data_IF_990084476691
#
_entry.id   IF_990084476691
#
_cell.length_a   1.000
_cell.length_b   1.000
_cell.length_c   1.000
_cell.angle_alpha   90.00
_cell.angle_beta   90.00
_cell.angle_gamma   90.00
#
_symmetry.space_group_name_H-M   'P 1'
#
loop_
_entity.id
_entity.type
_entity.pdbx_description
1 polymer ?
#
# COMPACT_ATOMS: atom_id res chain seq x y z
N UNK A 1 21.91 2.38 14.56
CA UNK A 1 21.74 0.21 14.89
C UNK A 1 22.17 -0.21 13.97
N UNK A 2 22.57 -1.75 14.40
CA UNK A 2 22.94 -2.66 13.08
C UNK A 2 21.26 -3.68 12.87
N UNK A 3 20.63 -2.82 12.09
CA UNK A 3 19.45 -4.01 11.87
C UNK A 3 19.63 -5.27 10.65
N UNK A 4 19.76 -6.41 11.66
CA UNK A 4 20.59 -7.62 10.56
C UNK A 4 19.52 -8.69 11.03
N UNK A 5 19.09 -9.39 9.79
CA UNK A 5 17.82 -10.53 10.00
C UNK A 5 18.75 -11.87 10.53
N UNK A 6 18.67 -11.96 10.99
CA UNK A 6 19.62 -13.58 11.35
C UNK A 6 19.69 -14.56 10.57
N UNK A 7 20.84 -14.74 10.24
CA UNK A 7 22.03 -15.37 9.43
C UNK A 7 21.51 -17.06 9.29
N UNK A 8 20.09 -17.34 9.08
CA UNK A 8 19.97 -19.01 9.12
C UNK A 8 18.35 -19.37 8.35
N UNK A 9 18.39 -18.95 7.01
CA UNK A 9 17.52 -19.06 6.30
C UNK A 9 17.86 -19.85 5.36
N UNK A 10 17.73 -21.58 5.63
CA UNK A 10 17.32 -22.35 4.71
C UNK A 10 16.17 -22.57 4.00
N UNK A 11 16.10 -23.12 2.77
CA UNK A 11 14.97 -23.42 1.84
C UNK A 11 13.34 -23.78 2.80
N UNK A 12 13.90 -24.94 3.96
CA UNK A 12 12.71 -25.44 4.55
C UNK A 12 11.96 -24.16 5.78
N UNK A 13 12.94 -23.10 5.78
CA UNK A 13 12.62 -21.74 6.53
C UNK A 13 11.48 -21.08 6.25
N UNK A 14 11.95 -20.59 4.63
CA UNK A 14 10.99 -20.03 3.79
C UNK A 14 9.21 -20.34 3.54
N UNK A 15 9.33 -22.22 3.59
CA UNK A 15 8.03 -23.08 3.82
C UNK A 15 7.78 -22.53 4.94
N UNK A 16 8.10 -22.50 6.43
CA UNK A 16 7.94 -22.35 7.63
C UNK A 16 7.74 -20.33 7.95
N UNK A 17 8.16 -20.10 7.27
CA UNK A 17 7.53 -18.16 7.07
C UNK A 17 5.96 -18.86 6.57
N UNK A 18 5.57 -19.22 5.47
CA UNK A 18 4.49 -19.30 4.93
C UNK A 18 3.40 -19.71 5.21
N UNK A 19 3.67 -21.56 6.23
CA UNK A 19 2.87 -21.38 7.17
C UNK A 19 2.40 -21.10 8.42
N UNK A 20 3.84 -20.06 9.16
CA UNK A 20 3.64 -18.79 10.27
C UNK A 20 2.64 -18.19 9.67
N UNK A 21 2.69 -17.86 8.72
CA UNK A 21 1.76 -16.36 7.94
C UNK A 21 0.60 -17.21 7.69
N UNK A 22 0.09 -18.16 7.35
CA UNK A 22 -1.29 -18.72 7.35
C UNK A 22 -2.23 -18.62 9.53
N UNK A 23 -0.69 -19.02 10.02
CA UNK A 23 -1.47 -18.82 11.60
C UNK A 23 -2.12 -17.13 11.82
N UNK A 24 -1.08 -16.81 11.67
CA UNK A 24 -1.06 -15.16 11.47
C UNK A 24 -2.15 -14.64 10.91
N UNK A 25 -2.93 -15.24 9.73
CA UNK A 25 -4.16 -14.87 8.91
C UNK A 25 -5.43 -15.78 9.59
N UNK A 26 -5.32 -16.77 10.21
CA UNK A 26 -6.50 -17.09 10.68
C UNK A 26 -7.45 -16.06 11.19
N UNK A 27 -6.35 -15.17 12.06
CA UNK A 27 -6.88 -13.96 13.05
C UNK A 27 -7.25 -12.93 12.05
N UNK A 28 -6.41 -12.82 11.31
CA UNK A 28 -6.60 -12.27 10.21
C UNK A 28 -7.39 -11.22 9.59
N UNK A 29 -8.93 -10.40 9.12
CA UNK A 29 -9.76 -10.27 8.58
C UNK A 29 -9.43 -10.09 6.90
N UNK A 30 -9.33 -11.84 6.52
CA UNK A 30 -8.48 -12.33 5.03
C UNK A 30 -10.22 -12.26 4.26
N UNK A 31 -10.58 -10.57 3.36
CA UNK A 31 -12.12 -11.03 3.06
C UNK A 31 -11.83 -12.01 1.76
N UNK A 32 -12.30 -13.58 1.57
CA UNK A 32 -12.71 -13.83 0.68
C UNK A 32 -13.06 -13.24 0.16
N UNK A 33 -12.93 -13.02 -1.52
CA UNK A 33 -13.10 -12.44 -2.85
C UNK A 33 -12.72 -10.75 -2.80
N UNK A 34 -11.75 -10.50 -1.29
CA UNK A 34 -11.81 -9.15 -1.02
C UNK A 34 -10.61 -8.50 -2.57
N UNK A 35 -9.98 -9.29 -3.38
CA UNK A 35 -9.10 -8.83 -4.84
C UNK A 35 -10.61 -8.72 -6.07
N UNK A 36 -11.81 -9.46 -6.04
CA UNK A 36 -12.54 -8.87 -6.66
C UNK A 36 -13.52 -7.75 -6.48
N UNK A 37 -13.94 -8.01 -5.06
CA UNK A 37 -14.40 -6.56 -4.64
C UNK A 37 -13.97 -5.13 -4.96
N UNK A 38 -12.27 -5.12 -4.54
CA UNK A 38 -11.91 -4.12 -5.22
C UNK A 38 -11.89 -4.16 -6.65
N UNK A 39 -11.74 -4.74 -7.56
CA UNK A 39 -12.15 -4.95 -9.01
C UNK A 39 -12.98 -4.03 -9.28
N UNK A 40 -14.05 -4.71 -8.74
CA UNK A 40 -15.71 -4.48 -9.12
C UNK A 40 -15.62 -3.09 -8.70
N UNK A 41 -15.41 -2.61 -7.48
CA UNK A 41 -15.51 -1.19 -7.24
C UNK A 41 -14.93 -0.03 -7.62
N UNK A 42 -13.48 -0.57 -8.25
CA UNK A 42 -12.70 0.63 -8.81
C UNK A 42 -13.52 0.45 -10.34
N UNK A 43 -13.90 -0.64 -11.32
CA UNK A 43 -14.46 -0.32 -12.39
C UNK A 43 -15.60 0.41 -12.39
N UNK A 44 -16.61 0.18 -11.34
CA UNK A 44 -17.57 1.32 -10.67
C UNK A 44 -17.23 2.47 -10.77
N UNK A 45 -15.90 3.10 -9.76
CA UNK A 45 -15.89 4.26 -9.41
C UNK A 45 -15.57 4.60 -10.96
N UNK A 46 -14.28 4.04 -11.72
CA UNK A 46 -14.07 4.69 -13.00
C UNK A 46 -14.91 5.37 -14.10
N UNK A 47 -15.96 4.30 -14.25
CA UNK A 47 -17.38 4.56 -14.80
C UNK A 47 -17.96 6.12 -14.56
N UNK A 48 -18.21 5.93 -13.11
CA UNK A 48 -18.36 7.07 -12.56
C UNK A 48 -17.63 8.83 -12.72
N UNK A 49 -16.64 8.13 -12.70
CA UNK A 49 -15.89 10.01 -13.54
C UNK A 49 -15.37 9.53 -15.05
N UNK A 50 -15.02 8.63 -15.70
CA UNK A 50 -14.95 8.94 -17.31
C UNK A 50 -15.87 8.94 -17.69
N UNK A 51 -17.05 7.63 -17.25
CA UNK A 51 -18.11 7.84 -18.34
C UNK A 51 -18.41 6.58 -18.30
N UNK A 52 -19.90 5.90 -18.68
CA UNK A 52 -20.19 4.42 -18.89
C UNK A 52 -19.51 3.81 -19.83
N UNK A 53 -18.98 4.36 -20.72
CA UNK A 53 -18.26 3.64 -21.83
C UNK A 53 -17.14 2.95 -21.86
N UNK A 54 -16.48 3.48 -21.00
CA UNK A 54 -14.94 2.82 -19.93
C UNK A 54 -15.44 1.66 -20.35
N UNK A 55 -14.46 0.78 -20.38
CA UNK A 55 -12.64 0.96 -20.92
C UNK A 55 -12.71 0.43 -22.37
N UNK A 56 -14.01 0.57 -22.87
CA UNK A 56 -14.56 0.32 -24.04
C UNK A 56 -14.02 1.66 -25.05
N UNK A 57 -14.04 2.20 -24.56
CA UNK A 57 -13.25 3.91 -25.19
C UNK A 57 -11.93 4.39 -24.16
N UNK A 58 -11.01 4.84 -24.18
CA UNK A 58 -9.70 4.59 -23.69
C UNK A 58 -9.22 6.33 -23.51
N UNK A 59 -9.63 7.07 -24.73
CA UNK A 59 -8.77 8.06 -24.58
C UNK A 59 -9.16 9.11 -23.81
N UNK A 60 -10.29 9.44 -23.76
CA UNK A 60 -10.35 10.88 -22.96
C UNK A 60 -11.97 10.46 -22.19
N UNK A 61 -12.26 11.33 -21.08
CA UNK A 61 -13.31 11.34 -20.43
C UNK A 61 -14.83 12.04 -20.97
N UNK A 62 -15.81 11.74 -20.64
CA UNK A 62 -17.02 12.56 -20.94
C UNK A 62 -16.61 13.91 -21.23
N UNK A 63 -15.91 15.13 -20.33
CA UNK A 63 -15.19 16.13 -20.09
C UNK A 63 -14.30 16.24 -21.11
N UNK A 64 -13.80 15.16 -22.26
CA UNK A 64 -12.86 15.34 -23.30
C UNK A 64 -11.68 16.16 -22.35
N UNK A 65 -11.25 15.38 -21.04
CA UNK A 65 -9.82 15.06 -20.85
C UNK A 65 -9.26 13.94 -21.16
N UNK A 66 -7.58 14.01 -21.50
CA UNK A 66 -7.07 13.04 -21.78
C UNK A 66 -7.14 12.20 -20.88
N UNK A 67 -7.39 10.64 -20.78
CA UNK A 67 -6.62 9.79 -19.95
C UNK A 67 -5.67 8.91 -19.94
N UNK A 68 -4.90 9.18 -18.62
CA UNK A 68 -3.87 8.73 -18.61
C UNK A 68 -3.40 7.68 -17.16
N UNK A 69 -3.45 7.03 -17.10
CA UNK A 69 -3.30 6.19 -15.97
C UNK A 69 -1.75 5.65 -15.83
N UNK A 70 -0.80 5.69 -16.34
CA UNK A 70 0.53 5.92 -16.08
C UNK A 70 1.12 6.89 -16.08
N UNK A 71 0.80 8.48 -15.91
CA UNK A 71 1.10 9.40 -15.61
C UNK A 71 0.39 9.92 -13.75
N UNK A 72 -0.64 9.42 -13.99
CA UNK A 72 -1.31 9.48 -12.40
C UNK A 72 -0.15 8.40 -11.44
N UNK A 73 0.05 7.24 -11.69
CA UNK A 73 0.78 6.37 -11.21
C UNK A 73 2.00 7.00 -11.25
N UNK A 74 2.41 7.48 -11.91
CA UNK A 74 4.16 8.02 -11.58
C UNK A 74 3.69 9.41 -10.63
N UNK A 75 2.78 9.72 -10.65
CA UNK A 75 2.57 11.01 -9.43
C UNK A 75 2.83 10.48 -8.08
N UNK A 76 1.55 9.21 -8.38
CA UNK A 76 1.67 8.88 -6.76
C UNK A 76 3.01 7.62 -6.16
N UNK A 77 3.66 7.30 -7.48
CA UNK A 77 4.48 6.94 -6.91
C UNK A 77 5.55 7.53 -6.40
N UNK A 78 6.05 9.19 -7.00
CA UNK A 78 6.79 10.15 -6.81
C UNK A 78 6.00 10.92 -5.42
N UNK A 79 5.15 10.69 -4.92
CA UNK A 79 4.29 11.01 -3.44
C UNK A 79 4.70 9.96 -2.59
N UNK A 80 4.29 9.01 -2.61
CA UNK A 80 4.93 7.87 -1.93
C UNK A 80 6.32 7.54 -1.63
N UNK A 81 7.55 7.81 -2.59
CA UNK A 81 8.76 8.23 -2.53
C UNK A 81 8.96 9.78 -1.85
N UNK A 82 8.40 10.55 -1.45
CA UNK A 82 8.46 11.44 -0.69
C UNK A 82 8.15 11.60 0.89
N UNK A 83 7.35 10.34 0.98
CA UNK A 83 7.60 10.16 2.40
C UNK A 83 8.65 9.51 3.16
N UNK A 84 9.89 9.33 2.24
CA UNK A 84 10.96 8.61 2.84
C UNK A 84 12.09 10.17 3.06
N UNK A 85 13.32 9.58 3.81
CA UNK A 85 14.50 11.13 3.62
C UNK A 85 15.41 10.62 3.04
N UNK A 86 15.34 10.11 1.35
CA UNK A 86 16.14 10.04 0.58
C UNK A 86 16.84 11.20 0.30
N UNK A 87 16.54 12.22 0.11
CA UNK A 87 17.12 13.67 -0.14
C UNK A 87 18.48 13.78 0.50
N UNK A 88 19.15 12.88 0.22
CA UNK A 88 20.70 13.41 0.71
C UNK A 88 21.64 14.62 0.80
N UNK A 89 20.87 15.82 0.29
CA UNK A 89 20.98 17.58 0.36
C UNK A 89 20.24 17.93 1.27
N UNK A 90 19.25 17.11 2.55
CA UNK A 90 18.88 18.60 2.84
C UNK A 90 19.26 17.63 4.16
N UNK A 91 19.88 18.05 5.49
CA UNK A 91 20.03 18.18 6.67
C UNK A 91 18.69 17.51 7.49
N UNK A 92 18.46 15.84 7.21
CA UNK A 92 17.65 14.94 7.80
C UNK A 92 18.79 13.89 8.53
N UNK A 93 18.19 13.41 9.92
CA UNK A 93 18.85 12.44 10.24
C UNK A 93 18.43 11.20 9.19
N UNK A 94 19.65 10.66 8.97
CA UNK A 94 19.58 9.30 7.55
C UNK A 94 20.02 7.88 8.67
N UNK A 95 18.75 7.53 9.07
CA UNK A 95 19.12 5.99 9.93
C UNK A 95 17.85 5.34 9.23
N UNK A 96 17.73 4.26 9.36
CA UNK A 96 16.65 3.18 9.57
C UNK A 96 15.83 3.66 10.04
N UNK A 97 15.75 4.23 11.17
CA UNK A 97 14.99 4.25 12.01
C UNK A 97 14.14 5.65 11.99
N UNK A 98 14.72 7.07 11.10
CA UNK A 98 13.90 7.86 10.64
C UNK A 98 13.72 7.94 9.21
N UNK A 99 14.22 6.85 8.66
CA UNK A 99 13.69 6.67 7.33
C UNK A 99 12.49 7.11 6.45
N UNK A 100 11.64 6.25 6.96
CA UNK A 100 10.13 6.91 6.62
C UNK A 100 9.47 7.80 8.03
N UNK A 101 9.62 9.05 7.59
CA UNK A 101 9.39 10.50 8.05
C UNK A 101 7.77 10.73 8.12
N UNK A 102 7.26 10.20 6.85
CA UNK A 102 5.44 9.59 7.27
C UNK A 102 4.68 8.41 7.29
N UNK A 103 4.47 7.32 7.81
CA UNK A 103 4.38 6.93 8.33
C UNK A 103 2.88 6.15 7.29
N UNK A 104 2.27 6.81 8.01
CA UNK A 104 0.65 7.14 7.73
C UNK A 104 0.23 7.25 6.10
N UNK A 105 0.50 8.63 5.58
CA UNK A 105 0.86 8.86 4.08
C UNK A 105 1.58 8.03 3.12
N UNK A 106 2.86 7.37 3.58
CA UNK A 106 3.06 6.21 2.78
C UNK A 106 2.22 4.74 2.47
N UNK A 107 1.21 4.87 3.30
CA UNK A 107 0.33 3.57 3.25
C UNK A 107 -0.75 4.21 2.56
N UNK A 108 -1.08 5.30 2.82
CA UNK A 108 -1.97 6.24 1.38
C UNK A 108 -1.43 6.10 0.35
N UNK A 109 -0.36 6.66 0.37
CA UNK A 109 0.13 6.94 -1.71
C UNK A 109 0.24 4.90 -2.28
N UNK A 110 0.88 4.33 -0.97
CA UNK A 110 0.83 3.40 -1.27
C UNK A 110 -0.89 2.48 -1.96
N UNK A 111 -1.81 2.72 -1.59
CA UNK A 111 -2.89 2.57 -2.05
C UNK A 111 -3.55 3.20 -3.31
N UNK A 112 -3.10 4.66 -3.05
CA UNK A 112 -3.35 4.82 -4.66
C UNK A 112 -2.36 4.58 -5.05
N UNK A 113 -1.46 4.30 -5.43
CA UNK A 113 -0.86 3.49 -6.55
C UNK A 113 -1.41 2.24 -7.55
N UNK A 114 -1.83 1.43 -5.92
CA UNK A 114 -2.33 0.16 -6.24
C UNK A 114 -4.16 0.28 -7.06
N UNK A 115 -4.71 1.75 -6.42
CA UNK A 115 -6.08 2.18 -7.04
C UNK A 115 -5.07 2.11 -9.03
N UNK A 116 -4.47 2.47 -8.87
CA UNK A 116 -3.64 3.17 -10.78
C UNK A 116 -3.63 1.89 -11.53
N UNK A 117 -3.18 0.83 -10.18
CA UNK A 117 -2.35 -0.46 -11.15
C UNK A 117 -3.49 -1.26 -11.98
N UNK A 118 -4.97 -1.47 -10.93
CA UNK A 118 -5.74 -1.99 -10.96
C UNK A 118 -6.28 -0.97 -12.07
N UNK A 119 -6.73 0.46 -12.18
CA UNK A 119 -7.46 0.80 -13.31
C UNK A 119 -6.75 0.31 -14.75
N UNK A 120 -5.26 0.31 -14.60
CA UNK A 120 -4.77 0.19 -16.10
C UNK A 120 -4.86 -1.06 -16.23
N UNK A 121 -5.07 -2.14 -15.82
CA UNK A 121 -5.37 -3.95 -15.92
C UNK A 121 -6.97 -3.54 -15.97
N UNK A 122 -7.81 -2.93 -15.89
CA UNK A 122 -9.31 -2.73 -16.38
C UNK A 122 -9.25 -2.10 -17.71
N UNK A 123 -8.38 -1.14 -18.03
CA UNK A 123 -8.22 -0.66 -19.20
C UNK A 123 -7.90 -1.36 -20.26
N UNK A 124 -6.92 -1.87 -19.76
CA UNK A 124 -5.98 -3.26 -20.81
C UNK A 124 -7.23 -4.71 -20.85
N UNK A 125 -8.17 -4.77 -20.33
CA UNK A 125 -8.78 -5.83 -20.31
C UNK A 125 -8.50 -6.84 -20.00
N UNK A 126 -7.69 -6.90 -18.60
CA UNK A 126 -7.27 -8.38 -17.86
C UNK A 126 -7.71 -8.09 -16.50
N UNK A 127 -7.85 -9.42 -15.63
CA UNK A 127 -8.40 -8.97 -14.35
C UNK A 127 -7.02 -8.74 -13.86
N UNK A 128 -7.35 -8.14 -12.46
CA UNK A 128 -6.45 -7.78 -12.07
C UNK A 128 -5.45 -8.56 -11.63
N UNK A 129 -4.23 -8.52 -11.81
CA UNK A 129 -2.81 -8.76 -10.61
C UNK A 129 -1.97 -8.29 -9.93
N UNK A 130 -3.01 -7.76 -9.16
CA UNK A 130 -2.92 -6.59 -8.17
C UNK A 130 -3.49 -7.03 -7.30
N UNK A 131 -2.76 -7.15 -5.83
CA UNK A 131 -3.40 -7.74 -4.67
C UNK A 131 -2.96 -6.79 -3.25
N UNK A 132 -3.90 -6.26 -2.71
CA UNK A 132 -3.26 -5.96 -1.25
C UNK A 132 -2.67 -6.83 0.00
N UNK A 133 -2.63 -8.56 -0.68
CA UNK A 133 -2.59 -9.60 0.19
C UNK A 133 -1.40 -9.30 0.32
N UNK A 134 -0.09 -9.61 0.95
CA UNK A 134 1.51 -9.43 1.42
C UNK A 134 1.67 -10.57 0.66
N UNK A 135 2.48 -11.25 -0.27
CA UNK A 135 3.64 -11.69 -0.98
C UNK A 135 4.62 -12.21 0.52
N UNK A 136 4.61 -12.66 1.59
CA UNK A 136 5.55 -12.67 3.07
C UNK A 136 6.52 -13.50 2.32
N UNK A 137 6.68 -14.51 1.30
CA UNK A 137 7.76 -14.58 1.16
C UNK A 137 8.94 -14.17 0.04
N UNK A 138 8.20 -12.95 -0.65
CA UNK A 138 9.36 -12.42 -1.18
C UNK A 138 9.16 -10.89 -0.50
N UNK A 139 8.04 -10.35 0.06
CA UNK A 139 8.96 -9.37 0.97
C UNK A 139 10.01 -9.63 2.32
N UNK A 140 9.88 -10.78 2.92
CA UNK A 140 10.74 -11.03 3.39
C UNK A 140 11.89 -11.15 3.05
N UNK A 141 12.27 -12.02 1.10
CA UNK A 141 13.40 -11.79 0.43
C UNK A 141 14.23 -10.14 0.63
N UNK A 142 13.07 -9.48 0.19
CA UNK A 142 13.57 -8.03 0.05
C UNK A 142 14.19 -7.30 1.32
N UNK A 143 13.46 -7.28 2.24
CA UNK A 143 13.94 -6.87 3.72
C UNK A 143 15.21 -7.66 3.87
N UNK A 144 15.38 -8.72 3.68
CA UNK A 144 16.74 -9.82 3.72
C UNK A 144 17.77 -8.84 3.04
N UNK A 145 18.01 -8.68 1.35
CA UNK A 145 18.44 -8.50 0.53
C UNK A 145 19.03 -6.42 0.93
N UNK A 146 17.67 -5.98 1.65
CA UNK A 146 17.94 -4.34 1.83
C UNK A 146 18.84 -4.61 3.58
N UNK A 147 19.15 -5.38 3.90
CA UNK A 147 19.61 -6.00 5.67
C UNK A 147 20.72 -6.72 5.45
N UNK A 148 21.06 -7.51 4.80
CA UNK A 148 22.15 -7.99 4.23
C UNK A 148 23.61 -7.65 4.72
N UNK A 149 23.75 -5.95 4.35
CA UNK A 149 24.83 -6.01 5.01
C UNK A 149 25.02 -5.24 6.01
N UNK A 150 26.31 -5.71 6.63
CA UNK A 150 26.53 -5.06 8.50
C UNK A 150 26.71 -3.50 8.39
N UNK A 151 26.51 -2.55 7.64
CA UNK A 151 27.21 -1.31 7.25
C UNK A 151 25.13 -1.01 6.87
N UNK A 152 25.48 0.61 8.07
CA UNK A 152 24.24 0.93 7.99
C UNK A 152 23.91 1.70 6.75
N UNK A 153 24.98 2.12 5.94
CA UNK A 153 25.53 2.98 5.23
C UNK A 153 25.04 2.48 3.75
N UNK A 154 25.54 0.88 3.98
CA UNK A 154 24.81 0.35 2.66
C UNK A 154 23.22 -0.51 2.77
N UNK A 155 22.34 -0.37 3.79
CA UNK A 155 21.60 -1.21 3.87
C UNK A 155 20.42 0.51 3.64
N UNK A 156 21.01 1.45 3.53
CA UNK A 156 20.10 2.66 3.41
C UNK A 156 20.28 2.88 2.05
N UNK A 157 21.52 2.49 0.91
CA UNK A 157 21.39 2.43 -0.24
C UNK A 157 20.61 1.45 -0.86
N UNK A 158 20.64 0.18 -0.12
CA UNK A 158 19.82 -0.79 -0.75
C UNK A 158 18.57 -0.24 -1.08
N UNK A 159 18.15 0.51 0.12
CA UNK A 159 16.58 1.08 0.54
C UNK A 159 16.28 2.00 -0.73
N UNK A 160 17.56 3.06 -1.04
CA UNK A 160 17.24 3.75 -1.86
C UNK A 160 17.64 3.53 -3.27
N UNK A 161 17.49 2.02 -3.99
CA UNK A 161 17.79 1.77 -5.25
C UNK A 161 16.14 1.14 -5.06
N UNK A 162 15.77 0.49 -4.33
CA UNK A 162 14.52 -0.26 -3.84
C UNK A 162 13.31 0.93 -4.03
N UNK A 163 13.80 1.97 -3.74
CA UNK A 163 12.71 3.40 -3.82
C UNK A 163 13.13 3.80 -5.40
N UNK A 164 14.00 3.49 -5.56
CA UNK A 164 14.38 3.94 -7.15
C UNK A 164 13.33 3.15 -8.18
N UNK A 165 13.50 1.77 -7.96
CA UNK A 165 12.96 0.48 -8.66
C UNK A 165 11.38 0.96 -8.39
N UNK A 166 10.78 1.15 -7.73
CA UNK A 166 9.46 1.60 -7.44
C UNK A 166 8.97 3.45 -7.91
N UNK A 167 9.83 4.18 -8.30
CA UNK A 167 9.94 5.03 -8.82
C UNK A 167 9.26 4.95 -10.57
N UNK A 168 10.44 4.03 -10.95
CA UNK A 168 10.10 3.32 -12.81
C UNK A 168 8.92 2.61 -12.83
N UNK A 169 7.79 2.28 -11.68
CA UNK A 169 6.80 1.37 -11.84
C UNK A 169 5.59 1.58 -12.75
N UNK A 170 5.85 2.86 -12.96
CA UNK A 170 5.41 3.67 -14.36
C UNK A 170 4.90 2.88 -15.53
N UNK A 171 6.67 2.58 -16.01
CA UNK A 171 7.11 2.06 -16.86
C UNK A 171 6.39 0.58 -17.37
N UNK A 172 6.42 -0.18 -16.19
CA UNK A 172 6.08 -1.86 -16.51
C UNK A 172 5.71 -2.10 -15.10
N UNK A 173 4.16 -1.15 -14.73
CA UNK A 173 3.65 -2.00 -13.09
C UNK A 173 3.76 -3.46 -13.13
N UNK A 174 4.00 -3.70 -11.80
CA UNK A 174 3.69 -5.07 -11.50
C UNK A 174 3.36 -5.57 -9.51
N UNK A 175 3.09 -6.70 -9.30
CA UNK A 175 3.03 -6.50 -8.20
C UNK A 175 4.26 -6.77 -7.16
N UNK A 176 5.39 -7.46 -8.22
CA UNK A 176 6.96 -6.98 -6.97
C UNK A 176 6.99 -5.27 -6.74
N UNK A 177 6.89 -4.37 -7.53
CA UNK A 177 6.68 -2.83 -7.23
C UNK A 177 6.16 -3.24 -5.65
N UNK A 178 5.13 -3.31 -5.93
CA UNK A 178 3.86 -3.27 -4.63
C UNK A 178 4.70 -4.18 -3.34
N UNK A 179 5.11 -5.13 -3.40
CA UNK A 179 5.87 -5.81 -2.51
C UNK A 179 6.77 -5.24 -2.12
N UNK A 180 7.47 -4.66 -3.22
CA UNK A 180 8.88 -3.72 -2.28
C UNK A 180 8.51 -2.37 -1.65
N UNK A 181 7.12 -1.83 -1.96
CA UNK A 181 6.70 -0.54 -0.97
C UNK A 181 6.34 -0.97 0.22
N UNK A 182 5.88 -2.41 0.26
CA UNK A 182 4.81 -2.96 1.61
C UNK A 182 6.47 -3.54 2.39
N UNK A 183 7.86 -3.72 2.15
CA UNK A 183 8.72 -3.92 2.10
C UNK A 183 9.64 -3.04 3.32
N UNK A 184 9.77 -1.66 2.26
CA UNK A 184 10.76 -0.28 2.86
C UNK A 184 9.61 -0.22 4.13
N UNK A 185 8.25 -0.19 4.18
CA UNK A 185 7.23 0.51 4.97
C UNK A 185 7.84 -0.61 6.52
N UNK A 186 7.65 -2.01 6.21
CA UNK A 186 7.85 -2.81 7.43
C UNK A 186 8.69 -2.86 7.80
N UNK A 187 10.13 -2.66 7.24
CA UNK A 187 11.60 -2.61 7.32
C UNK A 187 11.37 -1.22 8.21
N UNK A 188 11.08 -0.28 8.33
CA UNK A 188 11.24 1.46 8.23
C UNK A 188 9.72 0.86 9.96
N UNK A 189 9.76 0.20 10.10
CA UNK A 189 8.18 0.37 11.32
C UNK A 189 9.39 -0.70 12.04
N UNK A 190 10.03 -1.82 11.68
CA UNK A 190 10.73 -2.78 12.72
C UNK A 190 12.08 -1.73 12.95
N UNK A 191 12.21 -0.95 12.50
CA UNK A 191 13.57 -0.05 12.74
C UNK A 191 13.12 0.70 13.86
N UNK A 192 12.41 1.81 13.80
CA UNK A 192 11.67 2.25 14.93
C UNK A 192 11.23 1.42 16.14
N UNK A 193 11.19 0.53 15.86
CA UNK A 193 11.07 -0.06 17.50
C UNK A 193 12.55 -0.66 18.43
N UNK A 194 13.56 0.07 17.90
CA UNK A 194 15.16 -0.05 18.41
C UNK A 194 15.34 -1.55 18.62
N UNK A 195 15.37 -2.53 17.80
CA UNK A 195 15.73 -3.51 18.00
C UNK A 195 17.18 -4.14 17.07
N UNK A 196 17.85 -4.48 17.73
CA UNK A 196 19.06 -4.95 17.21
C UNK A 196 19.25 -6.10 16.07
N UNK A 197 18.30 -6.25 16.08
CA UNK A 197 18.21 -7.89 14.95
C UNK A 197 16.62 -7.67 14.64
N UNK A 198 16.12 -7.61 13.39
CA UNK A 198 15.31 -8.21 12.89
C UNK A 198 15.04 -9.65 13.03
N UNK A 199 13.39 -10.49 13.73
CA UNK A 199 13.50 -11.06 13.58
C UNK A 199 12.24 -12.11 12.40
N UNK A 200 12.10 -13.35 12.12
CA UNK A 200 10.68 -13.91 11.16
C UNK A 200 9.35 -13.01 11.86
N UNK A 201 9.03 -13.34 13.44
CA UNK A 201 7.94 -12.86 13.98
C UNK A 201 7.51 -11.32 14.04
N UNK A 202 9.16 -10.25 13.98
CA UNK A 202 8.89 -9.56 13.59
C UNK A 202 8.24 -8.71 12.52
N UNK A 203 9.05 -9.75 11.68
CA UNK A 203 8.16 -9.11 10.14
C UNK A 203 6.70 -9.33 9.56
N UNK A 204 6.56 -11.10 10.08
CA UNK A 204 5.09 -11.60 10.45
C UNK A 204 4.23 -10.21 11.22
N UNK A 205 4.73 -10.26 12.07
CA UNK A 205 3.77 -9.18 12.99
C UNK A 205 3.55 -7.32 12.52
N UNK A 206 4.35 -6.83 11.98
CA UNK A 206 4.31 -5.90 11.34
C UNK A 206 3.46 -5.75 9.78
N UNK A 207 3.58 -7.04 9.13
CA UNK A 207 3.27 -7.27 7.89
C UNK A 207 1.51 -7.38 8.32
N UNK A 208 1.26 -8.14 9.42
CA UNK A 208 -0.42 -8.18 9.79
C UNK A 208 -0.98 -6.83 9.86
N UNK A 209 -0.16 -6.08 11.25
CA UNK A 209 -0.93 -5.13 11.18
C UNK A 209 -0.65 -4.00 9.91
N UNK A 210 0.25 -3.89 9.06
CA UNK A 210 0.57 -3.61 7.67
C UNK A 210 -1.05 -3.23 6.92
N UNK A 211 -1.24 -4.81 6.89
CA UNK A 211 -2.03 -5.46 5.89
C UNK A 211 -3.19 -4.70 6.78
N UNK A 212 -4.06 -4.83 7.52
CA UNK A 212 -5.26 -4.41 8.37
C UNK A 212 -5.42 -2.82 7.70
N UNK A 213 -4.48 -2.05 8.24
CA UNK A 213 -4.34 -0.56 8.25
C UNK A 213 -4.54 -0.24 6.64
N UNK A 214 -3.58 -1.15 5.72
CA UNK A 214 -3.54 -0.91 4.41
C UNK A 214 -4.99 -1.10 3.79
N UNK A 215 -5.67 -2.49 4.18
CA UNK A 215 -7.22 -2.88 3.73
C UNK A 215 -7.89 -1.83 4.05
N UNK A 216 -8.14 -0.90 5.19
CA UNK A 216 -9.17 -0.15 5.65
C UNK A 216 -8.79 1.21 4.95
N UNK A 217 -7.50 1.82 5.07
CA UNK A 217 -6.97 3.09 4.18
C UNK A 217 -7.75 2.54 2.75
N UNK A 218 -7.77 1.14 1.91
CA UNK A 218 -7.79 1.74 0.60
C UNK A 218 -9.73 1.26 0.23
N UNK A 219 -9.98 0.54 1.27
CA UNK A 219 -11.76 0.90 1.30
C UNK A 219 -12.29 2.45 1.29
N UNK A 220 -11.57 2.91 2.18
CA UNK A 220 -11.79 4.38 2.55
C UNK A 220 -11.55 4.93 1.45
N UNK A 221 -10.51 5.04 0.83
CA UNK A 221 -9.62 5.87 -0.53
C UNK A 221 -11.25 5.41 -1.42
N UNK A 222 -11.47 4.13 -2.08
CA UNK A 222 -12.46 3.81 -2.46
C UNK A 222 -13.69 4.91 -2.56
N UNK A 223 -14.36 4.95 -0.95
CA UNK A 223 -15.47 5.49 -0.63
C UNK A 223 -15.54 7.57 -0.63
N UNK A 224 -14.60 7.91 -0.14
CA UNK A 224 -13.82 9.26 -0.37
C UNK A 224 -14.09 9.17 -1.79
N UNK A 225 -13.45 8.73 -2.58
CA UNK A 225 -13.50 9.06 -4.04
C UNK A 225 -14.75 9.07 -5.10
N UNK A 226 -15.37 8.08 -4.36
CA UNK A 226 -16.71 7.95 -4.71
C UNK A 226 -17.97 8.94 -4.26
N UNK A 227 -17.67 9.34 -3.22
CA UNK A 227 -18.24 10.20 -2.40
C UNK A 227 -17.79 11.71 -3.30
N UNK A 228 -16.97 12.30 -3.82
CA UNK A 228 -16.14 13.49 -3.86
C UNK A 228 -16.47 13.53 -5.52
N UNK A 229 -17.03 12.29 -6.08
CA UNK A 229 -17.60 12.40 -7.23
C UNK A 229 -19.04 12.62 -7.49
N UNK A 230 -19.76 12.40 -6.38
CA UNK A 230 -20.92 12.29 -6.04
C UNK A 230 -21.52 13.99 -5.72
N UNK A 231 -20.34 14.82 -5.71
CA UNK A 231 -20.51 16.24 -5.14
C UNK A 231 -20.36 16.34 -3.50
N UNK A 232 -19.91 15.53 -2.76
CA UNK A 232 -19.88 15.57 -1.34
C UNK A 232 -18.06 15.49 -1.24
N UNK A 233 -18.19 16.12 -0.19
CA UNK A 233 -16.46 16.66 0.34
C UNK A 233 -15.50 17.70 -0.36
N UNK A 234 -16.21 18.47 -1.59
CA UNK A 234 -15.46 19.11 -2.06
C UNK A 234 -14.91 20.38 -1.37
N UNK A 235 -15.43 20.33 0.40
CA UNK A 235 -14.86 21.32 1.04
C UNK A 235 -13.51 21.79 1.66
N UNK A 236 -12.96 20.34 1.72
CA UNK A 236 -11.66 19.97 2.23
C UNK A 236 -10.67 19.72 1.53
N UNK A 237 -9.28 19.93 1.76
CA UNK A 237 -8.06 19.75 0.92
C UNK A 237 -8.06 18.13 0.94
N UNK A 238 -6.96 17.95 0.08
CA UNK A 238 -6.39 16.46 -0.36
C UNK A 238 -5.90 16.05 1.02
N UNK A 239 -5.09 16.85 1.84
CA UNK A 239 -4.83 16.53 3.14
C UNK A 239 -5.57 16.26 4.07
N UNK A 240 -6.65 17.00 4.17
CA UNK A 240 -7.76 16.90 5.48
C UNK A 240 -8.26 15.76 5.08
N UNK A 241 -9.03 15.28 4.12
CA UNK A 241 -9.68 14.07 3.10
C UNK A 241 -8.93 12.81 3.60
N UNK A 242 -7.62 13.01 3.29
CA UNK A 242 -6.47 11.48 3.95
C UNK A 242 -5.79 11.57 5.29
N UNK A 243 -6.59 12.77 6.11
CA UNK A 243 -6.36 12.11 7.40
C UNK A 243 -7.42 11.96 8.31
N UNK A 244 -9.06 11.99 7.41
CA UNK A 244 -10.52 11.47 8.15
C UNK A 244 -10.17 9.95 7.74
N UNK A 245 -9.71 9.26 6.49
CA UNK A 245 -9.84 7.91 5.91
C UNK A 245 -8.60 7.25 6.83
N UNK A 246 -7.55 7.63 7.10
CA UNK A 246 -6.78 7.42 8.20
C UNK A 246 -6.91 7.31 9.41
N UNK A 247 -7.57 8.26 10.19
CA UNK A 247 -8.22 8.55 11.25
C UNK A 247 -9.33 7.04 11.50
N UNK A 248 -10.34 6.83 10.48
CA UNK A 248 -11.42 6.15 10.26
C UNK A 248 -10.44 4.75 10.59
N UNK A 249 -10.05 4.85 9.49
CA UNK A 249 -9.12 3.49 9.09
C UNK A 249 -8.49 2.71 10.26
N UNK A 250 -7.60 4.05 11.50
CA UNK A 250 -7.09 3.01 12.48
C UNK A 250 -8.23 3.39 13.92
N UNK A 251 -9.04 3.41 13.64
CA UNK A 251 -10.47 3.38 14.93
C UNK A 251 -10.65 2.09 14.63
N UNK A 252 -11.33 1.93 13.72
CA UNK A 252 -11.87 0.10 13.27
C UNK A 252 -11.30 -0.55 14.23
N UNK A 253 -12.04 -1.36 14.71
CA UNK A 253 -11.88 -2.47 15.73
C UNK A 253 -11.19 -3.78 14.84
N UNK A 254 -10.26 -4.43 14.52
CA UNK A 254 -9.98 -5.45 13.75
C UNK A 254 -10.64 -6.32 13.89
N UNK A 255 -11.22 -6.53 15.02
CA UNK A 255 -12.17 -7.85 15.94
C UNK A 255 -13.46 -7.50 15.85
N UNK A 256 -13.99 -6.67 15.18
CA UNK A 256 -15.43 -6.43 14.82
C UNK A 256 -15.33 -6.22 13.20
N UNK A 257 -14.73 -6.93 12.39
CA UNK A 257 -14.92 -6.30 11.13
C UNK A 257 -14.75 -7.63 10.63
N UNK A 258 -14.85 -8.58 11.53
CA UNK A 258 -15.29 -10.06 10.79
C UNK A 258 -16.73 -10.09 9.71
N UNK A 259 -16.40 -9.61 8.63
CA UNK A 259 -17.52 -9.93 8.11
C UNK A 259 -16.96 -9.99 6.45
N UNK A 260 -17.52 -9.44 5.27
CA UNK A 260 -17.15 -9.74 4.03
C UNK A 260 -16.33 -8.34 3.86
N UNK A 261 -15.33 -7.73 2.58
CA UNK A 261 -15.05 -6.90 1.88
C UNK A 261 -16.46 -5.69 2.10
N UNK A 262 -17.51 -6.07 1.69
CA UNK A 262 -18.86 -5.14 1.42
C UNK A 262 -19.08 -4.03 3.17
N UNK A 263 -19.34 -5.28 4.00
CA UNK A 263 -19.78 -4.51 5.19
C UNK A 263 -18.31 -3.40 5.88
N UNK A 264 -17.75 -4.27 6.01
CA UNK A 264 -16.39 -2.64 5.84
C UNK A 264 -16.21 -1.78 5.54
N UNK A 265 -16.53 -2.26 3.49
CA UNK A 265 -16.66 -0.76 2.58
C UNK A 265 -18.16 0.05 3.43
N UNK A 266 -18.97 -0.47 3.49
CA UNK A 266 -19.99 0.17 4.11
C UNK A 266 -19.86 0.88 5.28
N UNK A 267 -19.24 0.42 6.34
CA UNK A 267 -18.67 0.74 7.91
C UNK A 267 -18.19 2.28 7.20
N UNK A 268 -17.10 1.98 6.89
CA UNK A 268 -16.16 2.73 6.19
C UNK A 268 -16.84 4.17 5.64
N UNK A 269 -17.71 3.98 4.33
CA UNK A 269 -18.51 5.31 3.71
C UNK A 269 -19.48 5.75 4.82
N UNK A 270 -20.21 5.05 5.47
CA UNK A 270 -20.93 5.72 6.77
C UNK A 270 -20.16 6.75 7.62
N UNK A 271 -18.79 6.28 8.21
CA UNK A 271 -18.62 7.03 9.04
C UNK A 271 -17.82 8.80 8.39
N UNK A 272 -17.31 7.97 6.91
CA UNK A 272 -16.62 9.12 6.56
C UNK A 272 -18.12 10.05 5.84
N UNK A 273 -18.86 9.80 5.60
CA UNK A 273 -20.05 10.35 5.40
C UNK A 273 -20.62 11.06 6.70
N UNK A 274 -20.29 11.08 7.50
CA UNK A 274 -20.33 11.55 9.10
C UNK A 274 -19.42 13.25 9.40
N UNK A 275 -18.16 12.62 8.82
CA UNK A 275 -16.92 13.55 8.89
C UNK A 275 -16.84 14.27 8.07
N UNK A 276 -17.55 14.24 6.79
CA UNK A 276 -17.39 15.37 5.73
C UNK A 276 -18.77 16.25 6.05
#
# INVERSE_FOLDING_TARGET
MKVVLKDNYTKIEIEDITDQWKLYTEDMIIFQGLDDFIYDEQLKLNKSIIGDYWPNKKDHTEKMLPINWKLALNAEAMEFIDCFNWKHWKPNDMSLKSYNKDYLNSIIELCDIVHFCISIDIEEGRKSNYTLIPYVTEITSIIKKITDDVSEYRQLRNLSDTLLEIANMSVNPSQEHINKAIAIITLCQIAQREKDKITIEDVLYSLSNLYDLMTCIYLGKLCLNKLRNQGHGRKYSKWEDNAIVAVIANSLPTTELIGNADDVYREMEWRIKKSL
#
